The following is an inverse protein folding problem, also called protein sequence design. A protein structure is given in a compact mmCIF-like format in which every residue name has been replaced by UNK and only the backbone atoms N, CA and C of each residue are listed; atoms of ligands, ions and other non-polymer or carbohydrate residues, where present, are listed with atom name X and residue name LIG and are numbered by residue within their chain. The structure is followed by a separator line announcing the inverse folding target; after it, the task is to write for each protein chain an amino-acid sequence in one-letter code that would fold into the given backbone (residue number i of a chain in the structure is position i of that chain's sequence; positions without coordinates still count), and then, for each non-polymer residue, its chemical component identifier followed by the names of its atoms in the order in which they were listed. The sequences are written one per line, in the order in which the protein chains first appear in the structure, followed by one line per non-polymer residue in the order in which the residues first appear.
data_IF_696402660826
#
_entry.id   IF_696402660826
#
_cell.length_a   1.000
_cell.length_b   1.000
_cell.length_c   1.000
_cell.angle_alpha   90.00
_cell.angle_beta   90.00
_cell.angle_gamma   90.00
#
_symmetry.space_group_name_H-M   'P 1'
#
loop_
_entity.id
_entity.type
_entity.pdbx_description
1 polymer ?
#
# COMPACT_ATOMS: atom_id res chain seq x y z
N UNK A 1 -15.06 15.06 -9.60
CA UNK A 1 -16.25 16.52 -9.67
C UNK A 1 -17.11 16.55 -10.44
N UNK A 2 -17.94 16.68 -10.74
CA UNK A 2 -19.17 16.77 -11.71
C UNK A 2 -18.97 18.40 -12.87
N UNK A 3 -18.86 18.84 -13.70
CA UNK A 3 -18.33 20.00 -13.96
C UNK A 3 -19.40 20.26 -14.79
N UNK A 4 -19.83 21.74 -14.46
CA UNK A 4 -21.05 22.31 -15.55
C UNK A 4 -20.27 23.67 -17.09
N UNK A 5 -20.70 22.84 -17.81
CA UNK A 5 -20.57 23.71 -18.84
C UNK A 5 -20.76 25.16 -19.36
N UNK A 6 -20.40 25.78 -18.82
CA UNK A 6 -21.22 27.74 -18.73
C UNK A 6 -22.04 27.67 -19.41
N UNK A 7 -21.10 27.71 -21.11
CA UNK A 7 -22.10 28.27 -22.48
C UNK A 7 -23.31 27.14 -22.73
N UNK A 8 -23.18 25.88 -22.35
CA UNK A 8 -24.43 25.12 -22.80
C UNK A 8 -25.17 25.10 -21.11
N UNK A 9 -24.93 25.64 -19.86
CA UNK A 9 -25.98 25.96 -18.88
C UNK A 9 -26.77 26.75 -19.16
N UNK A 10 -27.74 27.22 -19.62
CA UNK A 10 -28.69 28.00 -20.43
C UNK A 10 -29.13 28.82 -19.19
N UNK A 11 -29.73 29.98 -18.75
CA UNK A 11 -30.15 30.80 -17.76
C UNK A 11 -31.36 31.47 -18.52
N UNK A 12 -31.04 32.01 -19.71
CA UNK A 12 -31.41 33.11 -20.05
C UNK A 12 -32.23 32.32 -22.03
N UNK A 13 -33.32 31.45 -21.64
CA UNK A 13 -34.10 31.78 -23.34
C UNK A 13 -34.88 31.01 -23.04
N UNK A 14 -36.03 31.77 -23.01
CA UNK A 14 -37.81 31.30 -22.75
C UNK A 14 -37.79 29.55 -22.87
N UNK A 15 -37.66 29.25 -21.35
CA UNK A 15 -38.20 27.51 -21.81
C UNK A 15 -39.59 27.14 -21.23
N UNK A 16 -40.37 26.51 -22.21
CA UNK A 16 -41.84 26.86 -21.91
C UNK A 16 -41.79 25.26 -21.06
N UNK A 17 -40.43 24.18 -20.65
CA UNK A 17 -40.46 22.92 -20.21
C UNK A 17 -40.28 23.57 -18.74
N UNK A 18 -39.39 24.70 -18.53
CA UNK A 18 -39.12 25.27 -17.03
C UNK A 18 -39.25 26.72 -16.41
N UNK A 19 -40.73 26.20 -15.29
CA UNK A 19 -41.74 27.50 -15.42
C UNK A 19 -40.33 27.52 -14.17
N UNK A 20 -39.75 28.69 -14.73
CA UNK A 20 -38.94 29.95 -13.51
C UNK A 20 -39.63 29.85 -12.32
N UNK A 21 -39.12 29.00 -10.93
CA UNK A 21 -39.08 29.89 -9.98
C UNK A 21 -37.68 28.80 -8.98
N UNK A 22 -36.65 29.49 -8.06
CA UNK A 22 -35.92 29.29 -7.58
C UNK A 22 -34.81 27.81 -7.72
N UNK A 23 -35.71 26.96 -8.20
CA UNK A 23 -34.98 25.24 -8.77
C UNK A 23 -34.66 24.71 -9.73
N UNK A 24 -33.47 24.31 -10.12
CA UNK A 24 -33.47 23.80 -11.61
C UNK A 24 -33.84 21.93 -11.93
N UNK A 25 -33.56 21.78 -13.04
CA UNK A 25 -33.98 19.94 -12.63
C UNK A 25 -32.57 19.10 -12.34
N UNK A 26 -31.65 20.02 -13.00
CA UNK A 26 -30.21 19.15 -11.86
C UNK A 26 -30.12 19.33 -10.53
N UNK A 27 -30.85 20.48 -9.70
CA UNK A 27 -31.14 20.84 -8.41
C UNK A 27 -31.98 19.68 -7.53
N UNK A 28 -32.92 19.22 -8.64
CA UNK A 28 -34.08 18.61 -7.82
C UNK A 28 -34.00 17.25 -7.67
N UNK A 29 -32.82 16.60 -8.65
CA UNK A 29 -33.16 14.97 -8.77
C UNK A 29 -31.56 15.42 -7.61
N UNK A 30 -30.76 15.80 -7.18
CA UNK A 30 -29.82 16.28 -6.23
C UNK A 30 -29.81 15.55 -4.87
N UNK A 31 -29.62 14.20 -4.48
CA UNK A 31 -29.95 13.74 -3.30
C UNK A 31 -29.76 14.05 -2.12
N UNK A 32 -28.38 14.96 -2.47
CA UNK A 32 -27.51 15.52 -1.28
C UNK A 32 -27.94 17.68 -1.08
N UNK A 33 -28.30 17.77 -2.60
CA UNK A 33 -28.25 18.92 -1.95
C UNK A 33 -27.29 20.00 -2.65
N UNK A 34 -26.29 18.71 -3.48
CA UNK A 34 -24.94 19.35 -3.34
C UNK A 34 -24.64 20.39 -4.73
N UNK A 35 -25.48 21.07 -5.27
CA UNK A 35 -26.00 21.83 -6.07
C UNK A 35 -26.53 23.33 -5.58
N UNK A 36 -25.69 24.92 -6.06
CA UNK A 36 -26.64 26.04 -5.89
C UNK A 36 -26.15 26.92 -7.08
N UNK A 37 -27.08 27.46 -7.43
CA UNK A 37 -26.99 28.21 -8.77
C UNK A 37 -25.96 29.73 -7.91
N UNK A 38 -25.20 29.94 -8.64
CA UNK A 38 -24.53 31.59 -8.88
C UNK A 38 -24.63 32.00 -10.40
N UNK A 39 -24.82 33.24 -10.12
CA UNK A 39 -25.08 34.11 -11.98
C UNK A 39 -25.96 33.37 -12.64
N UNK A 40 -27.50 32.99 -12.20
CA UNK A 40 -28.10 31.83 -13.14
C UNK A 40 -27.36 30.50 -13.60
N UNK A 41 -26.21 30.27 -13.10
CA UNK A 41 -25.92 28.92 -13.75
C UNK A 41 -25.76 27.77 -12.38
N UNK A 42 -25.49 26.64 -12.67
CA UNK A 42 -25.25 25.52 -11.44
C UNK A 42 -24.58 25.39 -11.49
N UNK A 43 -23.49 25.63 -9.86
CA UNK A 43 -22.80 25.20 -9.57
C UNK A 43 -22.62 23.74 -8.20
N UNK A 44 -21.57 23.16 -8.16
CA UNK A 44 -21.37 21.57 -7.15
C UNK A 44 -20.21 21.98 -6.62
N UNK A 45 -20.61 21.11 -5.48
CA UNK A 45 -19.38 20.82 -4.48
C UNK A 45 -18.67 20.34 -5.42
N UNK A 46 -17.15 21.26 -5.31
CA UNK A 46 -15.80 20.82 -6.20
C UNK A 46 -15.44 19.70 -5.38
N UNK A 47 -15.84 18.41 -4.61
CA UNK A 47 -15.28 17.49 -3.98
C UNK A 47 -13.78 17.90 -3.22
N UNK A 48 -13.52 18.64 -2.81
CA UNK A 48 -11.98 18.90 -2.17
C UNK A 48 -11.45 18.03 -1.05
N UNK A 49 -12.81 17.35 -0.22
CA UNK A 49 -12.16 16.99 0.23
C UNK A 49 -12.17 17.33 1.62
N UNK A 50 -11.99 18.62 1.85
CA UNK A 50 -11.62 19.35 3.23
C UNK A 50 -12.84 18.94 4.54
N UNK A 51 -13.83 18.92 4.09
CA UNK A 51 -14.94 18.16 5.10
C UNK A 51 -14.80 17.29 5.57
N UNK A 52 -14.00 16.54 4.95
CA UNK A 52 -13.80 15.07 5.40
C UNK A 52 -12.77 15.03 6.25
N UNK A 53 -11.54 15.72 5.82
CA UNK A 53 -10.51 16.01 6.86
C UNK A 53 -10.58 16.16 7.72
N UNK A 54 -11.43 17.49 7.75
CA UNK A 54 -11.60 18.18 9.45
C UNK A 54 -12.73 17.62 10.26
N UNK A 55 -13.56 16.57 9.33
CA UNK A 55 -14.59 15.91 10.29
C UNK A 55 -13.74 15.40 11.84
N UNK A 56 -14.17 15.82 12.75
CA UNK A 56 -13.42 15.13 13.96
C UNK A 56 -13.97 13.08 14.31
N UNK A 57 -15.30 13.05 13.47
CA UNK A 57 -15.47 11.73 14.31
C UNK A 57 -15.72 10.55 12.93
N UNK A 58 -14.61 11.00 11.63
CA UNK A 58 -14.35 10.57 10.96
C UNK A 58 -16.05 9.94 10.19
N UNK A 59 -16.97 10.50 9.93
CA UNK A 59 -18.64 10.78 9.62
C UNK A 59 -18.63 10.83 7.95
N UNK A 60 -18.00 11.71 7.65
CA UNK A 60 -17.59 11.84 6.28
C UNK A 60 -16.36 11.53 5.05
N UNK A 61 -17.06 10.40 4.80
CA UNK A 61 -16.51 9.31 3.78
C UNK A 61 -16.02 9.57 2.16
N UNK A 62 -14.74 9.32 1.33
CA UNK A 62 -15.03 9.07 0.32
C UNK A 62 -15.32 7.90 -0.21
N UNK A 63 -16.31 8.00 -1.33
CA UNK A 63 -16.24 6.56 -2.31
C UNK A 63 -15.96 6.73 -2.95
N UNK A 64 -16.12 5.31 -3.96
CA UNK A 64 -15.13 4.68 -5.08
C UNK A 64 -15.59 5.81 -6.03
N UNK A 65 -16.63 6.16 -6.69
CA UNK A 65 -16.60 7.78 -7.33
C UNK A 65 -16.22 8.41 -7.35
N UNK A 66 -15.07 8.61 -6.35
CA UNK A 66 -14.58 10.00 -6.07
C UNK A 66 -15.20 11.61 -4.98
N UNK A 67 -16.76 10.72 -5.13
CA UNK A 67 -17.95 11.65 -4.42
C UNK A 67 -17.00 11.76 -2.86
N UNK A 68 -18.52 12.18 -1.70
CA UNK A 68 -18.44 11.86 -0.37
C UNK A 68 -19.45 11.36 0.19
N UNK A 69 -20.04 10.89 1.34
CA UNK A 69 -20.70 10.72 1.84
C UNK A 69 -20.83 10.87 3.07
N UNK A 70 -22.14 10.92 4.07
CA UNK A 70 -22.10 11.16 5.48
C UNK A 70 -22.47 9.95 5.75
N UNK A 71 -21.99 9.08 6.99
CA UNK A 71 -21.94 8.26 7.69
C UNK A 71 -23.26 8.63 8.82
N UNK A 72 -24.23 9.03 9.03
CA UNK A 72 -25.29 9.54 9.77
C UNK A 72 -25.35 8.60 11.46
N UNK A 73 -24.67 7.44 11.20
CA UNK A 73 -24.66 7.31 12.78
C UNK A 73 -23.50 7.72 13.18
N UNK A 74 -22.23 8.21 12.89
CA UNK A 74 -20.85 8.86 13.10
C UNK A 74 -21.43 10.26 13.60
N UNK A 75 -21.99 11.11 12.40
CA UNK A 75 -22.28 12.21 12.38
C UNK A 75 -23.29 12.64 13.75
N UNK A 76 -22.22 13.37 14.61
CA UNK A 76 -23.08 14.34 15.94
C UNK A 76 -23.51 15.89 15.59
N UNK A 77 -23.45 16.13 14.18
CA UNK A 77 -24.36 17.43 13.48
C UNK A 77 -23.48 18.30 14.34
N UNK A 78 -22.29 18.77 14.18
CA UNK A 78 -21.66 19.58 14.66
C UNK A 78 -21.16 20.64 14.09
N UNK A 79 -21.48 20.46 12.94
CA UNK A 79 -20.70 21.65 11.48
C UNK A 79 -19.97 22.12 11.21
N UNK A 80 -18.89 21.71 11.62
CA UNK A 80 -17.39 21.76 11.64
C UNK A 80 -17.32 21.51 9.86
N UNK A 81 -17.79 20.74 8.94
CA UNK A 81 -17.59 20.41 7.77
C UNK A 81 -18.60 21.87 6.72
N UNK A 82 -19.13 22.22 7.45
CA UNK A 82 -19.93 23.66 7.23
C UNK A 82 -19.31 24.76 7.12
N UNK A 83 -18.25 24.95 8.09
CA UNK A 83 -17.67 26.08 8.41
C UNK A 83 -16.36 26.35 7.52
N UNK A 84 -15.91 24.85 7.46
CA UNK A 84 -14.46 24.60 6.75
C UNK A 84 -15.05 24.33 4.82
N UNK A 85 -16.08 24.85 4.74
CA UNK A 85 -16.26 24.38 3.20
C UNK A 85 -15.28 25.54 1.95
N UNK A 86 -14.55 25.94 1.32
CA UNK A 86 -14.05 26.70 0.70
C UNK A 86 -15.14 27.50 -0.18
N UNK A 87 -16.23 26.77 -0.60
CA UNK A 87 -17.22 27.02 -1.10
C UNK A 87 -18.79 27.50 -0.93
N UNK A 88 -18.67 27.23 0.56
CA UNK A 88 -19.90 27.32 1.33
C UNK A 88 -21.30 26.81 1.36
N UNK A 89 -20.80 25.25 0.04
CA UNK A 89 -22.05 24.90 -0.60
C UNK A 89 -22.76 23.68 1.01
N UNK A 90 -22.03 23.77 1.92
CA UNK A 90 -22.31 22.64 2.72
C UNK A 90 -23.49 23.05 3.77
N UNK A 91 -24.54 23.05 4.16
CA UNK A 91 -25.24 23.29 5.05
C UNK A 91 -25.93 21.74 6.03
N UNK A 92 -25.72 22.76 7.45
CA UNK A 92 -26.74 21.68 7.98
C UNK A 92 -28.20 21.53 8.16
N UNK A 93 -28.73 20.52 8.36
CA UNK A 93 -30.19 20.20 7.95
C UNK A 93 -30.34 19.56 9.14
N UNK A 94 -31.43 19.52 10.07
CA UNK A 94 -32.31 19.26 10.96
C UNK A 94 -33.58 17.94 10.61
N UNK A 95 -33.32 16.69 11.00
CA UNK A 95 -34.65 15.66 10.69
C UNK A 95 -34.86 15.01 11.69
N UNK A 96 -35.83 14.40 12.38
CA UNK A 96 -36.18 13.43 13.37
C UNK A 96 -34.77 13.51 14.28
N UNK A 97 -34.83 15.36 15.03
CA UNK A 97 -33.93 15.40 15.98
C UNK A 97 -32.52 15.35 15.88
N UNK A 98 -32.24 14.92 14.59
CA UNK A 98 -30.66 15.08 14.53
C UNK A 98 -30.49 15.59 13.11
N UNK A 99 -29.06 16.45 13.40
CA UNK A 99 -28.66 17.50 12.62
C UNK A 99 -27.66 16.42 11.90
N UNK A 100 -27.16 17.31 10.54
CA UNK A 100 -26.38 16.40 9.67
C UNK A 100 -26.37 17.35 8.23
N UNK A 101 -24.76 17.26 7.49
CA UNK A 101 -24.49 18.17 6.48
C UNK A 101 -25.19 17.93 5.38
N UNK A 102 -25.90 18.71 4.73
CA UNK A 102 -26.22 18.59 3.16
C UNK A 102 -25.15 19.44 2.40
N UNK A 103 -25.01 19.29 1.25
CA UNK A 103 -24.28 20.10 0.08
C UNK A 103 -23.25 19.27 -0.42
N UNK A 104 -23.18 17.96 -0.41
CA UNK A 104 -21.93 16.89 -0.64
C UNK A 104 -22.04 16.09 -1.40
N UNK A 105 -21.21 16.86 -2.86
CA UNK A 105 -21.23 15.36 -3.84
C UNK A 105 -20.77 13.95 -4.08
N UNK A 106 -21.78 13.46 -4.02
CA UNK A 106 -21.81 11.88 -3.66
C UNK A 106 -20.94 11.26 -5.23
N UNK A 107 -20.98 12.10 -6.33
CA UNK A 107 -20.76 11.71 -7.67
C UNK A 107 -21.75 10.62 -8.24
N UNK A 108 -23.24 10.74 -7.96
CA UNK A 108 -24.12 9.84 -8.87
C UNK A 108 -24.39 9.99 -9.81
N UNK A 109 -23.92 11.16 -10.45
CA UNK A 109 -24.77 11.62 -11.53
C UNK A 109 -25.66 11.91 -12.48
N UNK A 110 -27.04 11.77 -11.40
CA UNK A 110 -28.46 11.96 -11.50
C UNK A 110 -28.71 13.63 -12.40
N UNK A 111 -27.62 14.33 -11.68
CA UNK A 111 -27.34 16.23 -12.57
C UNK A 111 -27.34 15.46 -13.63
N UNK A 112 -26.25 15.02 -14.31
CA UNK A 112 -25.96 14.81 -15.55
C UNK A 112 -26.93 14.28 -16.36
N UNK A 113 -27.36 12.96 -15.97
CA UNK A 113 -28.47 12.52 -16.54
C UNK A 113 -30.07 13.59 -16.60
N UNK A 114 -30.10 14.41 -15.63
CA UNK A 114 -30.91 14.81 -16.23
C UNK A 114 -31.15 16.28 -16.33
N UNK A 115 -29.72 17.03 -16.90
CA UNK A 115 -29.38 18.28 -17.60
C UNK A 115 -30.01 18.09 -19.15
N UNK A 116 -31.44 18.90 -19.58
CA UNK A 116 -31.62 18.39 -21.02
C UNK A 116 -30.42 19.67 -21.60
N UNK A 117 -29.45 20.26 -21.32
CA UNK A 117 -28.69 21.34 -22.23
C UNK A 117 -27.69 20.28 -22.04
N UNK A 118 -27.22 19.41 -21.28
CA UNK A 118 -25.41 18.36 -21.14
C UNK A 118 -24.99 19.13 -20.86
N UNK A 119 -25.05 20.30 -20.03
CA UNK A 119 -24.56 21.07 -19.58
C UNK A 119 -23.72 20.61 -18.06
N UNK A 120 -24.01 19.91 -17.56
CA UNK A 120 -23.57 19.03 -16.29
C UNK A 120 -22.65 17.89 -17.03
N UNK A 121 -21.34 17.78 -16.52
CA UNK A 121 -20.92 16.86 -17.30
C UNK A 121 -20.15 15.97 -16.06
N UNK A 122 -20.05 14.91 -15.85
CA UNK A 122 -18.96 13.65 -15.01
C UNK A 122 -17.77 14.07 -15.38
N UNK A 123 -16.75 14.83 -14.50
CA UNK A 123 -15.34 14.75 -14.21
C UNK A 123 -14.41 13.25 -14.71
N UNK A 124 -15.50 12.35 -14.99
CA UNK A 124 -15.15 11.36 -15.71
C UNK A 124 -14.89 11.32 -16.91
N UNK A 125 -15.88 11.55 -17.54
CA UNK A 125 -15.90 11.99 -18.97
C UNK A 125 -15.16 12.88 -19.07
N UNK A 126 -15.04 14.11 -18.50
CA UNK A 126 -13.90 15.54 -19.21
C UNK A 126 -12.34 14.91 -18.52
N UNK A 127 -12.20 13.87 -17.88
CA UNK A 127 -10.88 12.83 -17.94
C UNK A 127 -10.21 13.19 -19.91
N UNK A 128 -11.17 12.71 -20.49
CA UNK A 128 -10.52 12.74 -21.71
C UNK A 128 -10.95 13.49 -23.03
N UNK A 129 -11.83 14.15 -22.64
CA UNK A 129 -12.18 15.44 -23.35
C UNK A 129 -11.09 17.11 -23.29
N UNK A 130 -10.44 16.85 -22.09
CA UNK A 130 -9.28 17.45 -21.86
C UNK A 130 -7.97 17.17 -22.30
N UNK A 131 -7.65 15.71 -22.43
CA UNK A 131 -6.59 14.97 -22.71
C UNK A 131 -6.44 15.02 -24.35
N UNK A 132 -7.58 15.25 -25.14
CA UNK A 132 -7.26 15.35 -26.43
C UNK A 132 -7.55 16.94 -26.73
N UNK A 133 -8.12 17.50 -25.82
CA UNK A 133 -7.76 18.79 -26.49
C UNK A 133 -6.20 19.48 -25.80
N UNK A 134 -5.70 18.92 -25.31
CA UNK A 134 -4.25 19.90 -24.24
C UNK A 134 -3.88 19.15 -25.45
N UNK A 135 -3.53 17.60 -25.51
CA UNK A 135 -2.39 17.17 -26.95
C UNK A 135 -2.54 17.79 -28.74
N UNK A 136 -3.94 18.22 -28.75
CA UNK A 136 -3.89 19.18 -30.27
C UNK A 136 -3.40 20.11 -29.84
N UNK A 137 -3.95 20.99 -29.20
CA UNK A 137 -3.12 22.37 -28.72
C UNK A 137 -1.84 22.37 -28.70
N UNK A 138 -0.79 21.69 -27.72
CA UNK A 138 0.35 21.31 -27.37
C UNK A 138 1.18 20.84 -28.75
N UNK A 139 0.69 19.62 -29.40
CA UNK A 139 1.20 19.34 -30.65
C UNK A 139 1.47 20.26 -31.89
N UNK A 140 0.28 20.99 -31.90
CA UNK A 140 0.60 22.30 -32.58
C UNK A 140 1.01 23.61 -32.47
N UNK A 141 1.44 23.40 -30.90
CA UNK A 141 2.52 25.06 -30.64
C UNK A 141 3.76 24.32 -30.60
N UNK A 142 4.07 23.04 -30.11
CA UNK A 142 5.42 22.62 -30.23
C UNK A 142 5.52 22.45 -31.95
N UNK A 143 4.94 22.17 -33.33
CA UNK A 143 5.41 22.17 -34.57
C UNK A 143 5.88 23.33 -34.90
N UNK A 144 5.13 24.63 -34.22
CA UNK A 144 5.15 25.96 -34.60
C UNK A 144 6.47 26.56 -33.59
N UNK A 145 6.97 26.02 -32.69
CA UNK A 145 8.03 26.66 -31.83
C UNK A 145 9.26 25.97 -32.42
N UNK A 146 9.39 24.27 -32.95
CA UNK A 146 10.39 23.92 -33.24
C UNK A 146 10.62 24.43 -34.37
N UNK A 147 10.15 25.29 -35.58
CA UNK A 147 10.27 26.00 -36.38
C UNK A 147 10.77 27.45 -36.25
N UNK A 148 10.89 28.11 -35.63
CA UNK A 148 11.32 28.99 -34.21
C UNK A 148 12.60 28.89 -33.89
N UNK A 149 13.10 27.35 -33.59
CA UNK A 149 14.05 27.33 -32.62
C UNK A 149 15.49 27.30 -33.40
N UNK A 150 15.20 26.82 -34.91
CA UNK A 150 16.54 27.17 -35.81
C UNK A 150 16.95 28.24 -35.92
N UNK A 151 16.77 29.29 -35.62
CA UNK A 151 18.28 30.17 -34.90
C UNK A 151 18.39 30.70 -33.81
N UNK A 152 19.18 31.43 -33.56
CA UNK A 152 19.94 31.80 -32.24
C UNK A 152 20.05 30.67 -30.92
N UNK A 153 21.18 30.62 -31.17
CA UNK A 153 22.44 30.08 -29.76
C UNK A 153 21.69 30.72 -28.37
N UNK A 154 21.82 29.32 -27.44
CA UNK A 154 21.34 29.32 -26.00
C UNK A 154 22.52 28.47 -25.68
N UNK A 155 23.13 29.36 -24.84
CA UNK A 155 24.23 29.03 -24.21
C UNK A 155 23.89 28.62 -22.44
N UNK A 156 24.51 27.13 -22.46
CA UNK A 156 24.19 26.27 -21.45
C UNK A 156 23.88 26.82 -19.71
N UNK A 157 22.82 26.66 -19.02
CA UNK A 157 22.84 27.02 -17.93
C UNK A 157 22.94 25.86 -17.63
N UNK A 158 23.56 25.28 -16.60
CA UNK A 158 23.87 24.15 -15.86
C UNK A 158 23.27 24.04 -14.42
N UNK A 159 22.11 23.78 -14.67
CA UNK A 159 21.53 23.28 -13.13
C UNK A 159 21.91 22.48 -12.78
N UNK A 160 22.91 22.00 -12.23
CA UNK A 160 22.76 20.51 -11.89
C UNK A 160 21.96 20.29 -10.51
N UNK A 161 20.68 20.38 -10.69
CA UNK A 161 20.34 20.24 -9.41
C UNK A 161 20.59 18.48 -9.09
N UNK A 162 21.36 18.26 -8.14
CA UNK A 162 21.91 16.62 -7.65
C UNK A 162 20.56 15.73 -7.02
N UNK A 163 20.30 15.06 -8.73
CA UNK A 163 19.09 14.09 -8.82
C UNK A 163 19.94 12.84 -7.90
N UNK A 164 19.84 12.86 -6.62
CA UNK A 164 19.91 11.58 -5.56
C UNK A 164 18.83 10.67 -6.03
N UNK A 165 20.54 9.78 -7.09
CA UNK A 165 20.48 8.57 -7.57
C UNK A 165 20.09 7.36 -6.06
N UNK A 166 18.79 7.44 -6.51
CA UNK A 166 18.80 5.71 -5.18
C UNK A 166 18.26 4.98 -5.46
N UNK A 167 18.68 4.58 -6.78
CA UNK A 167 18.64 2.89 -7.05
C UNK A 167 18.89 1.44 -6.45
N UNK A 168 19.63 2.50 -5.34
CA UNK A 168 20.37 1.19 -4.24
C UNK A 168 19.80 1.70 -3.07
N UNK A 169 19.27 0.39 -2.17
CA UNK A 169 19.21 -0.03 -1.16
C UNK A 169 20.17 -0.59 -0.65
N UNK A 170 20.45 -0.48 1.11
CA UNK A 170 21.24 -1.24 1.97
C UNK A 170 20.58 -2.35 2.78
N UNK A 171 20.60 -3.32 2.76
CA UNK A 171 20.05 -4.23 3.68
C UNK A 171 20.64 -5.76 3.93
N UNK A 172 20.46 -6.27 4.95
CA UNK A 172 20.75 -7.94 5.20
C UNK A 172 20.22 -8.59 4.44
N UNK A 173 20.88 -9.73 3.83
CA UNK A 173 20.26 -10.67 3.13
C UNK A 173 20.33 -11.86 3.81
N UNK A 174 19.57 -12.69 3.77
CA UNK A 174 19.78 -14.36 4.44
C UNK A 174 19.50 -15.16 3.51
N UNK A 175 20.74 -15.64 3.16
CA UNK A 175 20.39 -17.27 2.12
C UNK A 175 20.00 -18.34 2.34
N UNK A 176 18.78 -18.56 2.11
CA UNK A 176 18.18 -19.37 2.66
C UNK A 176 18.27 -20.52 2.52
N UNK A 177 19.64 -21.04 1.64
CA UNK A 177 19.73 -22.84 1.14
C UNK A 177 21.31 -22.66 2.33
N UNK A 178 21.80 -21.77 2.77
CA UNK A 178 22.83 -22.41 4.01
C UNK A 178 21.58 -21.83 5.43
N UNK A 179 20.88 -21.24 5.17
CA UNK A 179 20.18 -21.22 6.66
C UNK A 179 19.24 -22.39 7.33
N UNK A 180 20.09 -23.03 8.47
CA UNK A 180 20.01 -24.40 8.70
C UNK A 180 18.58 -24.07 9.81
N UNK A 181 17.99 -22.63 10.47
CA UNK A 181 17.02 -22.12 10.99
C UNK A 181 17.52 -22.89 12.44
N UNK A 182 18.40 -21.92 12.91
CA UNK A 182 18.85 -22.05 14.73
C UNK A 182 18.20 -20.71 15.50
N UNK A 183 17.72 -20.30 14.56
CA UNK A 183 16.91 -18.59 15.61
C UNK A 183 18.15 -17.57 16.23
N UNK A 184 19.39 -18.22 16.33
CA UNK A 184 20.38 -17.06 16.64
C UNK A 184 19.88 -15.65 16.62
N UNK A 185 19.86 -15.55 14.92
CA UNK A 185 19.91 -13.79 14.96
C UNK A 185 18.56 -13.43 14.62
N UNK A 186 17.60 -13.77 15.36
CA UNK A 186 16.32 -13.21 15.46
C UNK A 186 16.08 -13.20 16.95
N UNK A 187 16.55 -14.08 17.73
CA UNK A 187 16.89 -13.75 19.14
C UNK A 187 18.23 -12.34 19.50
N UNK A 188 18.86 -12.37 19.23
CA UNK A 188 20.24 -11.29 19.57
C UNK A 188 19.51 -10.15 18.49
N UNK A 189 18.88 -10.19 17.76
CA UNK A 189 18.82 -8.55 17.34
C UNK A 189 18.10 -7.84 18.74
N UNK A 190 18.67 -6.98 18.51
CA UNK A 190 18.23 -5.63 19.45
C UNK A 190 17.17 -5.06 19.00
N UNK A 191 16.91 -4.91 17.92
CA UNK A 191 16.07 -4.05 17.04
C UNK A 191 14.89 -5.15 17.05
N UNK A 192 14.92 -6.76 17.06
CA UNK A 192 13.83 -7.43 16.86
C UNK A 192 12.80 -7.78 15.62
N UNK A 193 14.31 -7.40 14.91
CA UNK A 193 13.71 -7.09 13.11
C UNK A 193 13.42 -8.35 12.63
N UNK A 194 13.88 -9.38 12.95
CA UNK A 194 13.66 -10.78 12.18
C UNK A 194 13.01 -11.72 12.77
N UNK A 195 11.74 -11.83 12.13
CA UNK A 195 10.77 -12.77 12.84
C UNK A 195 10.31 -14.02 12.42
N UNK A 196 10.70 -15.05 12.85
CA UNK A 196 10.32 -16.04 12.42
C UNK A 196 8.94 -16.47 11.93
N UNK A 197 9.38 -18.39 11.33
CA UNK A 197 7.65 -18.55 10.91
C UNK A 197 7.29 -19.01 11.93
N UNK A 198 7.37 -19.54 13.03
CA UNK A 198 7.25 -20.26 14.28
C UNK A 198 7.71 -19.86 15.39
N UNK A 199 6.80 -19.07 16.42
CA UNK A 199 7.29 -18.99 17.68
C UNK A 199 8.37 -19.44 18.63
N UNK A 200 9.39 -18.37 19.02
CA UNK A 200 11.05 -19.32 19.18
C UNK A 200 10.35 -19.48 21.16
N UNK A 201 9.62 -20.53 21.23
CA UNK A 201 9.74 -21.24 22.22
C UNK A 201 10.52 -22.33 22.68
N UNK A 202 11.25 -22.78 21.81
CA UNK A 202 12.38 -23.42 22.32
C UNK A 202 13.76 -22.59 22.97
N UNK A 203 14.98 -23.92 23.29
CA UNK A 203 15.99 -23.75 22.96
C UNK A 203 16.60 -22.81 21.94
N UNK A 204 17.14 -21.70 21.94
CA UNK A 204 18.07 -21.51 20.40
C UNK A 204 19.34 -21.62 20.32
N UNK A 205 20.06 -22.66 20.55
CA UNK A 205 21.41 -22.97 21.02
C UNK A 205 22.12 -21.52 20.87
N UNK A 206 21.78 -20.20 21.30
CA UNK A 206 22.47 -19.05 21.71
C UNK A 206 23.93 -19.34 22.65
N UNK A 207 24.42 -20.65 23.09
CA UNK A 207 25.31 -20.99 23.88
C UNK A 207 25.82 -19.74 25.16
N UNK A 208 24.82 -18.97 25.51
CA UNK A 208 24.55 -18.11 26.39
C UNK A 208 25.18 -19.21 28.00
N UNK A 209 24.45 -20.54 27.90
CA UNK A 209 24.76 -21.66 29.34
C UNK A 209 25.90 -21.91 29.29
N UNK A 210 26.65 -22.15 27.76
CA UNK A 210 27.84 -22.88 27.81
C UNK A 210 29.15 -21.31 28.70
N UNK A 211 29.15 -20.38 27.95
CA UNK A 211 29.77 -19.24 28.32
C UNK A 211 29.87 -18.86 29.65
N UNK A 212 28.59 -18.95 30.53
CA UNK A 212 28.85 -18.71 31.62
C UNK A 212 28.93 -19.57 32.71
N UNK A 213 29.39 -20.90 32.00
CA UNK A 213 29.64 -22.21 32.80
C UNK A 213 31.07 -22.18 33.16
N UNK A 214 31.36 -22.27 34.27
CA UNK A 214 33.23 -21.73 34.84
C UNK A 214 34.22 -23.06 34.13
N UNK A 215 32.75 -24.54 34.53
CA UNK A 215 33.74 -25.48 34.15
C UNK A 215 33.30 -26.28 32.69
N UNK A 216 32.96 -25.38 32.19
CA UNK A 216 32.80 -26.27 30.59
C UNK A 216 31.73 -27.08 30.50
N UNK A 217 31.21 -27.39 31.52
CA UNK A 217 30.20 -28.92 32.19
C UNK A 217 29.13 -28.55 30.92
N UNK A 218 28.24 -27.48 29.90
CA UNK A 218 27.40 -28.03 29.45
C UNK A 218 27.78 -27.10 28.14
N UNK A 219 27.31 -26.97 27.02
CA UNK A 219 27.60 -26.61 25.41
C UNK A 219 26.09 -26.52 25.10
N UNK A 220 25.59 -25.63 24.28
CA UNK A 220 24.84 -25.47 23.80
C UNK A 220 23.04 -26.38 23.75
N UNK A 221 23.26 -25.86 25.47
CA UNK A 221 22.10 -27.04 26.52
C UNK A 221 22.57 -28.07 26.74
N UNK A 222 23.33 -28.24 26.26
CA UNK A 222 23.77 -30.14 26.24
C UNK A 222 24.60 -30.22 27.35
N UNK A 223 24.64 -31.12 28.64
CA UNK A 223 25.19 -31.28 29.55
C UNK A 223 26.57 -32.21 29.16
N UNK A 224 27.90 -32.20 29.56
CA UNK A 224 28.49 -33.21 28.93
C UNK A 224 28.60 -34.54 29.81
N UNK A 225 28.91 -35.60 29.64
CA UNK A 225 28.55 -36.65 30.13
C UNK A 225 30.05 -36.86 31.72
N UNK A 226 30.95 -36.19 31.20
CA UNK A 226 32.04 -35.99 31.91
C UNK A 226 32.72 -35.87 33.16
N UNK A 227 30.92 -35.24 34.05
CA UNK A 227 30.49 -35.20 35.16
C UNK A 227 30.90 -33.79 36.01
N UNK A 228 32.00 -32.46 34.78
CA UNK A 228 32.38 -31.69 35.33
C UNK A 228 31.41 -30.82 36.08
N UNK A 229 29.64 -30.91 35.63
CA UNK A 229 28.82 -29.96 36.36
C UNK A 229 28.60 -30.29 37.34
N UNK A 230 28.90 -29.07 38.89
CA UNK A 230 28.90 -28.74 39.87
C UNK A 230 27.72 -28.07 40.70
N UNK A 231 26.48 -28.11 39.56
CA UNK A 231 25.26 -27.39 39.91
C UNK A 231 25.22 -26.10 40.44
N UNK A 232 26.49 -25.46 39.92
CA UNK A 232 26.18 -23.77 40.30
C UNK A 232 24.89 -23.25 40.06
N UNK A 233 24.26 -23.84 39.41
CA UNK A 233 22.81 -23.01 38.25
C UNK A 233 23.06 -21.60 37.77
N UNK A 234 24.01 -21.59 37.49
CA UNK A 234 24.60 -19.90 36.60
C UNK A 234 23.62 -20.06 35.08
N UNK A 235 23.65 -20.90 34.89
CA UNK A 235 23.27 -21.78 33.27
C UNK A 235 21.79 -21.62 33.01
N UNK A 236 21.56 -21.95 34.39
CA UNK A 236 19.62 -21.44 34.59
C UNK A 236 19.22 -19.89 34.64
N UNK A 237 19.85 -19.32 35.81
CA UNK A 237 19.50 -18.20 35.79
C UNK A 237 20.02 -17.04 34.73
N UNK A 238 21.32 -17.63 33.74
CA UNK A 238 21.55 -16.61 32.13
C UNK A 238 20.97 -17.01 30.96
N UNK A 239 19.89 -18.33 31.28
CA UNK A 239 19.41 -18.57 29.95
C UNK A 239 17.94 -17.63 30.01
N UNK A 240 17.89 -17.21 28.56
CA UNK A 240 16.99 -16.06 28.10
C UNK A 240 15.70 -16.70 28.30
N UNK A 241 15.24 -17.78 27.82
CA UNK A 241 13.83 -18.58 27.17
C UNK A 241 13.49 -19.73 28.87
N UNK A 242 14.68 -19.74 29.65
CA UNK A 242 14.10 -21.05 30.63
C UNK A 242 13.81 -22.15 30.23
N UNK A 243 14.63 -22.17 29.12
CA UNK A 243 15.26 -23.37 28.47
C UNK A 243 15.58 -24.84 29.53
N UNK A 244 16.38 -24.35 30.48
CA UNK A 244 16.80 -25.40 31.14
C UNK A 244 16.23 -25.27 32.72
N UNK A 245 15.86 -26.53 33.49
CA UNK A 245 15.60 -26.88 35.05
C UNK A 245 16.32 -27.35 35.39
N UNK A 246 16.17 -27.75 36.95
CA UNK A 246 16.58 -29.12 37.38
C UNK A 246 15.45 -30.27 37.94
N UNK A 247 16.03 -30.46 37.51
CA UNK A 247 15.14 -32.33 37.35
C UNK A 247 16.09 -33.23 38.63
N UNK A 248 15.56 -33.94 39.29
CA UNK A 248 16.71 -34.84 39.92
C UNK A 248 18.10 -34.59 39.74
N UNK A 249 18.13 -33.47 40.70
CA UNK A 249 19.55 -33.01 40.79
C UNK A 249 20.67 -32.67 39.42
N UNK A 250 19.77 -32.79 38.68
CA UNK A 250 20.30 -33.04 37.57
C UNK A 250 20.06 -31.43 36.48
N UNK A 251 20.73 -30.79 35.86
CA UNK A 251 19.94 -29.47 34.75
C UNK A 251 19.85 -30.19 33.41
N UNK A 252 18.44 -30.28 33.26
CA UNK A 252 17.78 -30.69 32.22
C UNK A 252 16.98 -29.91 31.36
N UNK A 253 16.87 -30.07 29.71
CA UNK A 253 16.62 -29.50 28.66
C UNK A 253 15.21 -29.76 28.70
N UNK A 254 14.34 -28.50 28.98
CA UNK A 254 12.82 -28.87 28.77
C UNK A 254 11.75 -28.50 27.89
N UNK A 255 12.44 -27.72 27.21
CA UNK A 255 11.87 -27.02 25.86
C UNK A 255 12.85 -27.67 24.55
N UNK A 256 12.31 -28.79 23.99
CA UNK A 256 12.92 -29.42 22.76
C UNK A 256 13.46 -28.34 21.49
N UNK A 257 14.31 -28.35 21.28
CA UNK A 257 14.93 -27.84 19.48
C UNK A 257 14.05 -28.13 18.29
N UNK A 258 13.05 -26.68 18.03
CA UNK A 258 12.58 -26.36 17.25
C UNK A 258 13.58 -25.76 16.02
N UNK A 259 14.09 -26.47 14.94
CA UNK A 259 14.34 -25.58 13.91
C UNK A 259 13.45 -24.65 13.35
N UNK A 260 13.79 -23.48 13.39
CA UNK A 260 13.23 -21.98 13.12
C UNK A 260 13.66 -21.02 12.23
N UNK A 261 12.87 -20.73 11.21
CA UNK A 261 13.55 -20.45 10.06
C UNK A 261 12.93 -18.83 9.80
N UNK A 262 14.15 -17.59 9.53
CA UNK A 262 13.67 -16.74 9.37
C UNK A 262 12.67 -16.48 8.11
N UNK A 263 11.45 -16.11 8.73
CA UNK A 263 10.32 -15.65 7.12
C UNK A 263 10.24 -14.45 6.90
N UNK A 264 10.68 -13.37 7.81
CA UNK A 264 10.37 -11.78 7.23
C UNK A 264 11.57 -10.80 8.14
N UNK A 265 12.00 -9.92 7.18
CA UNK A 265 12.90 -9.17 8.07
C UNK A 265 12.86 -8.13 7.53
N UNK A 266 13.12 -6.60 8.21
CA UNK A 266 13.61 -5.08 7.65
C UNK A 266 14.58 -5.40 6.83
N UNK A 267 13.87 -4.78 5.44
CA UNK A 267 14.50 -4.55 3.87
C UNK A 267 15.02 -3.23 3.77
N UNK A 268 15.01 -2.42 5.17
CA UNK A 268 15.09 -1.04 5.35
C UNK A 268 14.89 0.15 4.12
N UNK A 269 13.84 -0.62 3.32
CA UNK A 269 13.14 0.28 2.58
C UNK A 269 12.52 1.78 2.51
N UNK A 270 13.03 2.39 4.25
CA UNK A 270 12.43 3.44 4.46
C UNK A 270 10.81 3.99 4.99
N UNK A 271 10.05 3.27 3.86
CA UNK A 271 8.85 3.70 4.40
C UNK A 271 7.66 4.54 5.57
N UNK A 272 8.64 3.60 6.44
CA UNK A 272 8.66 3.91 8.18
C UNK A 272 8.98 5.47 8.42
N UNK A 273 9.88 5.73 7.73
CA UNK A 273 10.75 7.12 8.24
C UNK A 273 9.94 8.43 7.24
N UNK A 274 9.38 8.01 6.26
CA UNK A 274 8.97 8.93 5.65
C UNK A 274 6.96 9.19 5.84
N UNK A 275 6.59 8.19 6.55
CA UNK A 275 5.54 8.13 7.28
C UNK A 275 5.61 8.38 8.89
N UNK A 276 6.77 8.94 9.34
CA UNK A 276 6.53 9.12 10.72
C UNK A 276 6.43 10.32 11.16
N UNK A 277 5.56 10.85 11.80
CA UNK A 277 4.76 12.22 11.99
C UNK A 277 5.53 13.12 13.16
N UNK A 278 6.16 11.98 13.99
CA UNK A 278 6.59 12.41 15.60
C UNK A 278 8.58 13.03 15.00
N UNK A 279 8.93 12.69 13.87
CA UNK A 279 10.12 12.64 13.40
C UNK A 279 10.88 11.64 14.69
N UNK A 280 10.42 11.46 15.20
CA UNK A 280 11.05 9.69 15.94
C UNK A 280 11.78 8.37 15.40
N UNK A 281 11.73 8.72 14.12
CA UNK A 281 12.50 7.52 12.88
C UNK A 281 13.07 8.27 12.03
N UNK A 282 14.25 7.94 11.81
CA UNK A 282 14.83 9.15 10.57
C UNK A 282 16.10 7.90 9.90
N UNK A 283 16.57 8.10 8.52
CA UNK A 283 17.81 7.63 8.10
C UNK A 283 19.36 8.68 8.37
N UNK A 284 19.81 7.68 8.71
CA UNK A 284 21.27 8.37 8.54
C UNK A 284 22.19 7.26 7.95
N UNK A 285 22.51 7.66 6.27
CA UNK A 285 23.73 6.59 6.58
C UNK A 285 23.07 5.22 5.74
N UNK A 286 21.86 5.27 5.74
CA UNK A 286 20.92 3.91 4.98
C UNK A 286 20.69 3.05 6.92
N UNK A 287 20.92 3.56 7.82
CA UNK A 287 20.72 3.04 8.74
C UNK A 287 19.22 3.86 9.43
N UNK A 288 18.08 2.94 9.96
CA UNK A 288 17.10 3.66 10.49
C UNK A 288 17.45 3.58 11.91
N UNK A 289 17.65 4.76 12.66
CA UNK A 289 17.23 5.23 13.97
C UNK A 289 16.08 5.61 14.58
N UNK A 290 15.96 4.98 15.35
CA UNK A 290 14.57 5.26 16.40
C UNK A 290 15.37 5.81 17.64
N UNK A 291 14.01 6.89 18.08
CA UNK A 291 13.94 7.63 19.17
C UNK A 291 13.01 7.01 20.01
N UNK A 292 12.74 6.34 21.33
CA UNK A 292 11.68 5.82 21.72
C UNK A 292 10.98 7.34 22.60
N UNK A 293 11.66 8.55 23.04
CA UNK A 293 11.38 9.32 23.73
C UNK A 293 10.24 10.38 23.18
N UNK A 294 10.52 10.74 21.84
CA UNK A 294 9.94 11.28 21.39
C UNK A 294 8.91 10.44 20.66
N UNK A 295 8.42 8.87 20.59
CA UNK A 295 7.51 8.77 19.98
C UNK A 295 6.22 8.47 21.14
N UNK A 296 5.14 9.55 20.05
CA UNK A 296 4.41 8.88 20.74
C UNK A 296 3.20 7.59 20.12
N UNK A 297 3.92 6.37 19.85
CA UNK A 297 3.09 5.45 19.13
C UNK A 297 2.06 5.82 18.48
N UNK A 298 1.70 6.46 17.29
CA UNK A 298 0.50 6.63 16.53
C UNK A 298 0.02 4.88 15.61
N UNK A 299 1.19 4.14 15.84
CA UNK A 299 0.79 3.24 14.92
C UNK A 299 1.46 3.45 13.39
N UNK A 300 1.35 4.51 12.93
CA UNK A 300 1.93 4.55 11.29
C UNK A 300 2.64 3.91 10.41
N UNK A 301 4.09 4.00 10.94
CA UNK A 301 5.19 2.98 10.53
C UNK A 301 4.82 1.55 10.98
N UNK A 302 4.42 1.38 11.23
CA UNK A 302 3.51 -0.74 12.11
C UNK A 302 2.44 -0.71 10.65
N UNK A 303 1.59 0.06 10.21
CA UNK A 303 0.62 -0.05 9.31
C UNK A 303 0.87 0.06 7.68
N UNK A 304 2.36 1.36 7.41
CA UNK A 304 2.94 1.26 6.71
C UNK A 304 4.08 -0.29 6.25
N UNK A 305 4.65 -0.76 7.25
CA UNK A 305 5.24 -1.85 7.10
C UNK A 305 4.95 -2.69 5.85
N UNK A 306 5.95 -2.93 4.71
CA UNK A 306 5.77 -3.87 3.99
C UNK A 306 5.64 -5.35 4.56
N UNK A 307 6.64 -5.27 5.37
CA UNK A 307 7.18 -7.25 5.78
C UNK A 307 6.66 -7.25 7.07
N UNK A 308 5.80 -6.33 7.79
CA UNK A 308 4.74 -6.61 9.05
C UNK A 308 6.30 -6.80 10.28
N UNK A 309 7.62 -6.18 9.98
CA UNK A 309 8.41 -6.30 10.92
C UNK A 309 8.38 -4.87 12.29
N UNK A 310 7.83 -4.17 12.23
CA UNK A 310 7.12 -3.30 12.94
C UNK A 310 6.17 -3.72 14.04
N UNK A 311 6.30 -3.91 14.79
CA UNK A 311 5.37 -4.34 16.11
C UNK A 311 5.43 -3.46 16.99
N UNK A 312 4.10 -3.07 17.62
CA UNK A 312 3.99 -2.13 18.56
C UNK A 312 3.94 -2.99 20.40
N UNK A 313 4.89 -2.53 20.96
CA UNK A 313 5.14 -3.56 21.76
C UNK A 313 4.63 -3.04 23.28
N UNK A 314 3.49 -2.22 23.08
CA UNK A 314 3.07 -1.07 24.28
C UNK A 314 3.61 -0.13 24.89
N UNK A 315 5.22 -0.49 25.25
CA UNK A 315 5.85 0.80 25.48
C UNK A 315 6.81 1.19 24.81
N UNK A 316 7.29 0.52 23.29
CA UNK A 316 8.06 1.22 22.70
C UNK A 316 7.44 0.23 21.38
N UNK A 317 7.53 0.95 20.09
CA UNK A 317 7.55 -0.13 18.52
C UNK A 317 9.19 -0.42 18.25
N UNK A 318 9.28 -1.60 18.26
CA UNK A 318 10.25 -2.72 17.90
C UNK A 318 10.56 -2.77 15.86
N UNK A 319 11.15 -3.49 15.43
CA UNK A 319 11.53 -3.21 14.18
C UNK A 319 12.21 -2.18 14.00
N UNK A 320 12.31 -2.11 12.45
CA UNK A 320 13.85 -1.31 12.16
C UNK A 320 14.60 -1.72 12.20
N UNK A 321 15.62 -2.40 11.17
CA UNK A 321 17.39 -2.77 11.00
C UNK A 321 18.08 -1.51 10.89
N UNK A 322 18.92 -1.43 12.13
CA UNK A 322 19.99 -0.62 12.25
C UNK A 322 21.29 -0.96 11.25
N UNK A 323 21.37 -1.75 11.10
CA UNK A 323 22.37 -2.35 10.05
C UNK A 323 23.60 -2.90 11.03
N UNK A 324 23.66 -3.40 12.42
CA UNK A 324 24.48 -3.56 13.58
C UNK A 324 25.65 -4.60 13.13
N UNK A 325 25.22 -5.75 12.50
CA UNK A 325 26.10 -6.70 12.13
C UNK A 325 25.71 -7.72 12.87
N UNK A 326 25.52 -7.87 14.20
CA UNK A 326 25.29 -8.63 15.02
C UNK A 326 24.51 -9.80 14.32
N UNK A 327 23.69 -9.87 13.68
CA UNK A 327 23.24 -11.25 13.37
C UNK A 327 23.91 -11.74 12.16
N UNK A 328 25.24 -11.55 11.68
CA UNK A 328 25.80 -12.36 10.90
C UNK A 328 27.00 -12.74 11.92
N UNK A 329 27.72 -11.97 12.26
CA UNK A 329 28.57 -12.71 13.36
C UNK A 329 27.77 -13.72 14.25
N UNK A 330 26.86 -13.95 14.68
CA UNK A 330 26.47 -15.39 15.26
C UNK A 330 25.73 -16.32 14.57
N UNK A 331 25.88 -16.19 13.38
CA UNK A 331 25.01 -16.97 12.19
C UNK A 331 26.31 -18.07 11.85
N UNK A 332 26.21 -19.09 12.46
CA UNK A 332 26.88 -20.10 12.32
C UNK A 332 27.35 -20.78 10.99
N UNK A 333 26.25 -20.76 9.95
CA UNK A 333 26.45 -21.18 8.52
C UNK A 333 27.15 -19.87 7.78
N UNK A 334 27.46 -19.05 8.30
CA UNK A 334 27.67 -17.74 7.33
C UNK A 334 26.41 -17.05 6.13
N UNK A 335 25.00 -17.44 6.47
CA UNK A 335 23.83 -17.27 5.87
C UNK A 335 23.47 -15.84 5.47
N UNK A 336 23.84 -14.89 6.56
CA UNK A 336 23.92 -13.71 6.53
C UNK A 336 24.61 -12.53 6.22
N UNK A 337 24.35 -11.88 5.34
CA UNK A 337 25.19 -10.60 5.03
C UNK A 337 24.67 -9.50 5.18
N UNK A 338 25.83 -8.52 4.90
CA UNK A 338 25.20 -6.84 4.38
C UNK A 338 25.16 -6.75 3.00
N UNK A 339 23.57 -6.85 2.00
CA UNK A 339 24.00 -6.57 0.22
C UNK A 339 23.50 -5.01 -0.28
N UNK A 340 23.92 -4.80 -1.56
CA UNK A 340 23.21 -3.63 -1.88
C UNK A 340 22.23 -4.26 -3.24
N UNK A 341 21.32 -3.53 -2.73
CA UNK A 341 20.28 -4.31 -3.70
C UNK A 341 19.56 -3.16 -4.85
N UNK A 342 19.56 -3.19 -5.80
CA UNK A 342 19.21 -2.91 -6.81
C UNK A 342 18.25 -3.46 -7.84
N UNK A 343 16.92 -2.94 -8.31
CA UNK A 343 16.23 -3.74 -9.43
C UNK A 343 16.14 -2.86 -10.66
N UNK A 344 16.82 -3.21 -11.85
CA UNK A 344 16.51 -3.18 -13.08
C UNK A 344 14.69 -3.35 -13.75
N UNK A 345 14.85 -2.68 -15.03
CA UNK A 345 13.64 -3.15 -15.65
C UNK A 345 13.66 -4.96 -16.22
N UNK A 346 12.37 -5.53 -15.39
CA UNK A 346 12.14 -6.62 -15.38
C UNK A 346 11.28 -7.28 -16.95
N UNK A 347 12.20 -7.81 -17.49
CA UNK A 347 11.80 -8.78 -18.32
C UNK A 347 11.51 -10.51 -18.84
N UNK A 348 10.17 -11.20 -18.09
CA UNK A 348 10.44 -12.05 -17.88
C UNK A 348 8.74 -13.33 -18.87
N UNK A 349 9.39 -14.04 -18.91
CA UNK A 349 8.02 -14.86 -20.05
C UNK A 349 7.20 -15.06 -19.58
N UNK A 350 7.28 -15.52 -18.39
CA UNK A 350 5.98 -16.00 -17.13
C UNK A 350 5.11 -14.70 -16.64
N UNK A 351 5.60 -13.40 -17.05
CA UNK A 351 4.84 -12.36 -17.11
C UNK A 351 3.37 -12.06 -17.94
N UNK A 352 2.16 -12.57 -16.64
CA UNK A 352 1.10 -12.09 -17.45
C UNK A 352 0.49 -10.85 -17.34
N UNK A 353 1.47 -10.27 -17.62
CA UNK A 353 1.13 -8.34 -17.12
C UNK A 353 -0.70 -8.19 -16.53
N UNK A 354 -0.78 -8.41 -15.49
CA UNK A 354 -2.09 -8.40 -14.69
C UNK A 354 -1.97 -6.99 -14.00
N UNK A 355 -0.88 -6.24 -14.02
CA UNK A 355 -0.40 -4.89 -13.19
C UNK A 355 -0.98 -5.26 -11.62
N UNK A 356 -0.96 -5.80 -11.20
CA UNK A 356 -0.76 -5.87 -9.47
C UNK A 356 0.14 -5.37 -9.18
N UNK A 357 1.09 -5.54 -9.58
CA UNK A 357 2.66 -4.88 -9.39
C UNK A 357 2.14 -3.03 -9.19
N UNK A 358 2.13 -2.49 -9.96
CA UNK A 358 1.56 -1.26 -10.36
C UNK A 358 0.59 -0.78 -9.01
N UNK A 359 -0.62 -1.60 -9.06
CA UNK A 359 -1.98 -1.41 -8.47
C UNK A 359 -1.45 -1.38 -6.74
N UNK A 360 -0.32 -2.18 -6.33
CA UNK A 360 -0.19 -1.99 -4.93
C UNK A 360 1.15 -1.58 -5.00
N UNK A 361 1.84 -0.85 -5.67
CA UNK A 361 2.77 0.34 -5.17
C UNK A 361 2.45 1.33 -4.74
N UNK A 362 2.81 1.72 -3.00
CA UNK A 362 2.69 2.58 -2.44
C UNK A 362 3.00 4.15 -3.20
N UNK A 363 4.27 4.00 -3.86
CA UNK A 363 4.79 5.41 -4.59
C UNK A 363 4.13 5.29 -6.13
N UNK A 364 3.61 5.04 -6.73
CA UNK A 364 3.10 4.88 -8.01
C UNK A 364 4.07 4.69 -9.23
N UNK A 365 5.26 3.66 -8.97
CA UNK A 365 5.92 4.07 -9.76
C UNK A 365 6.45 2.64 -10.92
N UNK A 366 5.68 2.33 -11.07
CA UNK A 366 6.01 0.43 -11.75
C UNK A 366 5.24 1.22 -13.30
N UNK A 367 5.79 0.99 -14.03
CA UNK A 367 4.89 0.61 -15.21
C UNK A 367 4.83 -0.57 -16.11
N UNK A 368 3.90 -1.55 -16.65
CA UNK A 368 3.56 -2.69 -16.75
C UNK A 368 3.34 -2.60 -18.49
N UNK A 369 4.41 -2.98 -19.51
CA UNK A 369 4.09 -2.74 -21.05
C UNK A 369 3.54 -4.49 -21.11
N UNK A 370 2.18 -4.36 -21.42
CA UNK A 370 1.91 -5.37 -22.15
C UNK A 370 2.18 -5.99 -22.97
N UNK A 371 2.38 -5.44 -24.13
CA UNK A 371 3.38 -6.18 -25.77
C UNK A 371 4.60 -6.96 -25.43
N UNK A 372 5.67 -6.12 -24.45
CA UNK A 372 6.60 -6.73 -24.46
C UNK A 372 6.63 -7.41 -23.26
N UNK A 373 6.12 -7.51 -22.23
CA UNK A 373 6.19 -7.81 -21.04
C UNK A 373 7.25 -7.67 -20.11
N UNK A 374 7.43 -6.71 -20.03
CA UNK A 374 8.46 -5.59 -19.22
C UNK A 374 7.78 -5.14 -18.30
N UNK A 375 8.39 -5.06 -17.21
CA UNK A 375 8.01 -4.15 -16.05
C UNK A 375 9.01 -2.92 -15.51
N UNK A 376 8.53 -2.13 -15.61
CA UNK A 376 8.92 -0.62 -15.80
C UNK A 376 9.00 -0.29 -14.15
N UNK A 377 10.68 0.49 -13.98
CA UNK A 377 10.70 0.97 -12.52
C UNK A 377 11.03 2.26 -12.70
N UNK A 378 10.36 3.66 -12.42
CA UNK A 378 10.75 4.30 -12.34
C UNK A 378 12.03 5.23 -10.92
N UNK A 379 12.48 6.03 -10.97
CA UNK A 379 13.39 6.66 -10.10
C UNK A 379 12.87 7.05 -8.66
N UNK A 380 11.79 6.83 -8.66
CA UNK A 380 11.24 7.17 -7.39
C UNK A 380 11.21 5.70 -6.66
N UNK A 381 11.49 4.78 -6.98
CA UNK A 381 10.97 3.33 -6.59
C UNK A 381 12.01 3.10 -5.52
N UNK A 382 11.34 2.62 -4.57
CA UNK A 382 12.58 2.88 -2.85
C UNK A 382 12.47 1.48 -2.66
N UNK A 383 12.41 0.16 -3.89
CA UNK A 383 12.24 -1.05 -3.81
C UNK A 383 11.72 -1.71 -2.25
N UNK A 384 10.43 -1.22 -1.90
CA UNK A 384 9.89 -1.51 -0.83
C UNK A 384 9.28 -3.11 -0.99
N UNK A 385 9.62 -4.05 -1.72
CA UNK A 385 9.24 -4.86 -2.43
C UNK A 385 7.85 -5.55 -2.26
N UNK A 386 6.94 -4.36 -1.47
CA UNK A 386 5.42 -4.56 -1.76
C UNK A 386 4.55 -4.97 -3.34
N UNK A 387 5.07 -5.08 -4.58
CA UNK A 387 4.92 -5.52 -5.68
C UNK A 387 5.31 -6.89 -5.97
N UNK A 388 6.51 -7.26 -5.06
CA UNK A 388 6.74 -8.69 -4.79
C UNK A 388 6.28 -9.53 -3.82
N UNK A 389 5.67 -9.10 -2.73
CA UNK A 389 4.97 -9.44 -1.78
C UNK A 389 3.60 -10.19 -2.34
N UNK A 390 3.02 -9.47 -3.49
CA UNK A 390 1.67 -9.30 -3.98
C UNK A 390 1.45 -10.29 -5.39
N UNK A 391 2.91 -9.88 -6.19
CA UNK A 391 3.17 -10.86 -7.53
C UNK A 391 2.72 -12.32 -7.47
N UNK A 392 1.68 -12.70 -8.57
CA UNK A 392 1.12 -13.82 -8.12
C UNK A 392 1.48 -14.78 -8.64
N UNK A 393 2.83 -14.29 -9.87
CA UNK A 393 3.56 -14.93 -10.53
C UNK A 393 5.24 -15.03 -10.30
N UNK A 394 5.25 -14.41 -8.62
CA UNK A 394 6.74 -14.87 -8.55
C UNK A 394 7.86 -13.85 -8.87
N UNK A 395 7.51 -13.46 -10.24
CA UNK A 395 8.59 -12.82 -11.40
C UNK A 395 9.75 -11.73 -10.49
N UNK A 396 8.87 -11.28 -9.54
CA UNK A 396 10.00 -9.94 -9.58
C UNK A 396 10.44 -10.41 -7.42
N UNK A 397 11.83 -9.85 -7.90
CA UNK A 397 12.32 -10.32 -6.79
C UNK A 397 11.82 -9.88 -4.81
N UNK A 398 12.21 -10.90 -4.05
CA UNK A 398 11.90 -10.89 -2.64
C UNK A 398 12.87 -11.38 -2.24
N UNK A 399 13.33 -10.68 -1.28
CA UNK A 399 14.91 -10.89 -0.48
C UNK A 399 13.86 -11.36 0.91
N UNK A 400 13.12 -11.73 1.54
CA UNK A 400 12.66 -12.29 2.68
C UNK A 400 11.87 -13.75 2.05
N UNK A 401 11.29 -13.68 1.03
CA UNK A 401 9.92 -14.75 1.11
C UNK A 401 9.28 -14.57 1.34
N UNK A 402 8.53 -13.35 1.85
CA UNK A 402 7.30 -13.07 2.26
C UNK A 402 6.73 -13.14 0.77
N UNK A 403 5.27 -13.94 1.05
CA UNK A 403 4.42 -13.57 0.41
C UNK A 403 3.01 -13.82 0.46
N UNK A 404 2.11 -12.99 -0.20
CA UNK A 404 0.65 -12.79 -0.20
C UNK A 404 0.29 -13.76 -1.73
N UNK A 405 -0.69 -14.24 -1.19
CA UNK A 405 -1.88 -15.22 -2.10
C UNK A 405 -3.43 -14.62 -2.06
N UNK A 406 -4.21 -14.54 -3.10
CA UNK A 406 -5.28 -14.09 -2.90
C UNK A 406 -5.90 -15.43 -2.34
N UNK A 407 -6.78 -14.35 -1.11
CA UNK A 407 -7.88 -15.31 -0.25
C UNK A 407 -9.28 -16.07 -1.03
N UNK A 408 -9.19 -16.61 -1.67
CA UNK A 408 -10.11 -17.34 -2.88
C UNK A 408 -12.05 -17.54 -2.51
N UNK A 409 -12.14 -17.57 -0.90
CA UNK A 409 -12.93 -17.85 0.20
C UNK A 409 -13.79 -16.02 -0.08
N UNK A 410 -12.79 -15.08 0.34
CA UNK A 410 -13.39 -13.60 0.50
C UNK A 410 -13.26 -12.76 -0.49
N UNK A 411 -12.82 -13.35 -1.69
CA UNK A 411 -12.06 -12.61 -2.90
C UNK A 411 -13.50 -13.07 -3.90
N UNK A 412 -13.79 -11.95 -4.80
CA UNK A 412 -14.78 -12.01 -5.74
C UNK A 412 -14.48 -11.30 -7.48
N UNK A 413 -14.90 -12.06 -8.45
CA UNK A 413 -14.94 -11.74 -9.83
C UNK A 413 -16.10 -11.94 -10.56
N UNK A 414 -16.42 -10.84 -11.34
CA UNK A 414 -18.05 -10.77 -11.67
C UNK A 414 -17.69 -9.94 -12.88
N UNK A 415 -18.72 -10.34 -14.48
CA UNK A 415 -18.27 -9.68 -15.51
C UNK A 415 -19.73 -8.79 -15.58
N UNK A 416 -19.83 -7.78 -15.77
CA UNK A 416 -21.33 -6.84 -15.89
C UNK A 416 -21.49 -7.37 -17.28
N UNK A 417 -22.40 -7.67 -17.80
CA UNK A 417 -22.98 -8.25 -18.83
C UNK A 417 -23.53 -6.87 -19.50
N UNK A 418 -23.77 -5.74 -19.28
CA UNK A 418 -24.56 -4.51 -19.58
C UNK A 418 -23.37 -3.85 -20.49
N UNK A 419 -21.87 -3.88 -20.17
CA UNK A 419 -21.00 -3.18 -20.64
C UNK A 419 -19.91 -4.52 -21.43
N UNK A 420 -20.40 -5.37 -21.62
CA UNK A 420 -19.43 -6.51 -21.82
C UNK A 420 -19.77 -6.37 -23.61
N UNK A 421 -18.75 -6.22 -24.33
CA UNK A 421 -19.01 -6.18 -25.59
C UNK A 421 -18.84 -7.65 -26.64
N UNK A 422 -18.63 -8.27 -25.29
CA UNK A 422 -18.09 -10.00 -25.96
C UNK A 422 -16.24 -9.81 -26.76
N UNK A 423 -16.06 -8.73 -27.15
CA UNK A 423 -14.60 -8.81 -27.85
C UNK A 423 -13.71 -9.93 -27.64
N UNK A 424 -13.73 -10.65 -27.11
CA UNK A 424 -12.55 -11.94 -26.88
C UNK A 424 -11.32 -11.66 -26.21
N UNK A 425 -11.68 -10.42 -25.99
CA UNK A 425 -10.00 -10.47 -25.16
C UNK A 425 -9.43 -10.61 -23.92
N UNK A 426 -10.69 -10.66 -22.95
CA UNK A 426 -10.77 -11.73 -21.78
C UNK A 426 -10.11 -12.84 -21.76
N UNK A 427 -10.45 -13.92 -23.00
CA UNK A 427 -10.51 -14.93 -23.08
C UNK A 427 -9.09 -15.15 -23.63
N UNK A 428 -7.99 -14.38 -24.09
CA UNK A 428 -6.95 -14.37 -24.85
C UNK A 428 -6.27 -13.72 -23.75
N UNK A 429 -6.01 -13.06 -23.08
CA UNK A 429 -5.45 -12.49 -22.11
C UNK A 429 -4.82 -13.93 -20.68
N UNK A 430 -6.17 -14.86 -20.45
CA UNK A 430 -6.47 -15.15 -19.40
C UNK A 430 -5.19 -16.82 -19.48
N UNK A 431 -4.30 -16.71 -18.55
CA UNK A 431 -2.75 -17.49 -18.57
C UNK A 431 -3.86 -19.17 -18.46
N UNK A 432 -5.11 -19.22 -17.78
CA UNK A 432 -5.70 -20.58 -17.03
C UNK A 432 -7.03 -20.99 -17.96
N UNK A 433 -7.25 -19.89 -19.03
CA UNK A 433 -8.74 -20.60 -20.20
C UNK A 433 -9.97 -20.42 -18.60
N UNK A 434 -10.10 -19.52 -17.73
CA UNK A 434 -10.70 -18.97 -16.87
C UNK A 434 -11.85 -18.19 -17.11
N UNK A 435 -11.96 -17.86 -17.97
CA UNK A 435 -13.05 -16.82 -18.73
C UNK A 435 -12.95 -16.84 -20.08
N UNK A 436 -14.30 -16.95 -20.44
CA UNK A 436 -14.54 -16.79 -21.97
C UNK A 436 -15.70 -16.08 -22.46
N UNK A 437 -15.42 -14.63 -23.39
CA UNK A 437 -16.25 -14.10 -23.23
C UNK A 437 -17.34 -13.54 -22.49
N UNK A 438 -16.46 -13.50 -21.86
CA UNK A 438 -16.75 -12.31 -20.29
C UNK A 438 -17.57 -13.82 -19.00
N UNK A 439 -17.77 -14.71 -19.76
CA UNK A 439 -17.99 -16.24 -18.72
C UNK A 439 -17.17 -16.72 -17.75
N UNK A 440 -17.38 -16.69 -16.84
CA UNK A 440 -15.92 -16.91 -15.54
C UNK A 440 -16.03 -18.43 -14.73
N UNK A 441 -15.02 -18.99 -15.14
CA UNK A 441 -15.35 -20.14 -14.50
C UNK A 441 -14.45 -19.98 -13.06
N UNK A 442 -14.72 -19.87 -11.90
CA UNK A 442 -14.14 -19.47 -10.41
C UNK A 442 -13.30 -20.58 -10.01
N UNK A 443 -13.67 -21.71 -10.85
CA UNK A 443 -12.54 -22.60 -9.93
C UNK A 443 -10.98 -22.45 -10.57
N UNK A 444 -11.33 -22.18 -12.17
CA UNK A 444 -10.21 -21.96 -12.73
C UNK A 444 -9.38 -20.63 -12.47
N UNK A 445 -10.31 -19.67 -11.85
CA UNK A 445 -9.67 -18.44 -11.71
C UNK A 445 -8.70 -18.23 -10.70
N UNK A 446 -7.51 -17.75 -10.90
CA UNK A 446 -6.91 -17.27 -10.26
C UNK A 446 -6.55 -16.24 -9.38
N UNK A 447 -7.76 -15.11 -9.85
CA UNK A 447 -7.59 -13.91 -9.14
C UNK A 447 -6.90 -13.09 -9.78
N UNK A 448 -5.92 -13.27 -10.67
CA UNK A 448 -4.29 -12.66 -11.47
C UNK A 448 -4.90 -10.93 -11.74
N UNK A 449 -6.57 -10.60 -11.87
CA UNK A 449 -6.71 -9.56 -12.50
C UNK A 449 -6.05 -9.27 -13.81
N UNK A 450 -5.85 -10.42 -14.89
CA UNK A 450 -5.45 -10.34 -16.81
C UNK A 450 -6.66 -9.37 -17.16
N UNK A 451 -7.53 -9.98 -17.24
CA UNK A 451 -8.91 -10.23 -17.83
C UNK A 451 -9.55 -8.47 -17.53
N UNK A 452 -9.37 -8.04 -16.18
CA UNK A 452 -9.72 -6.74 -15.68
C UNK A 452 -9.34 -5.74 -16.07
N UNK A 453 -7.88 -5.81 -16.71
CA UNK A 453 -7.42 -4.82 -17.01
C UNK A 453 -7.19 -4.62 -18.49
N UNK A 454 -6.98 -5.87 -19.02
CA UNK A 454 -7.27 -5.93 -20.73
C UNK A 454 -8.92 -5.32 -21.56
N UNK A 455 -9.76 -5.49 -20.50
CA UNK A 455 -11.39 -5.42 -20.49
C UNK A 455 -11.27 -3.42 -21.17
N UNK A 456 -11.40 -3.46 -22.56
CA UNK A 456 -11.50 -1.76 -22.61
C UNK A 456 -12.75 -1.20 -21.85
N UNK A 457 -13.90 -1.89 -21.63
CA UNK A 457 -15.45 -1.30 -21.31
C UNK A 457 -15.09 -1.41 -19.62
N UNK A 458 -14.11 -1.82 -18.78
CA UNK A 458 -14.58 -2.26 -17.68
C UNK A 458 -15.06 -3.10 -17.21
N UNK A 459 -16.50 -3.81 -17.95
CA UNK A 459 -16.89 -4.70 -17.46
C UNK A 459 -17.07 -5.92 -16.72
N UNK A 460 -15.40 -5.94 -16.60
CA UNK A 460 -15.12 -7.15 -15.61
C UNK A 460 -14.16 -6.28 -13.92
N UNK A 461 -15.42 -6.72 -12.92
CA UNK A 461 -14.83 -6.51 -11.49
C UNK A 461 -14.03 -7.37 -10.61
N UNK A 462 -13.00 -7.08 -10.28
CA UNK A 462 -12.64 -7.79 -9.01
C UNK A 462 -11.98 -7.39 -7.84
N UNK A 463 -12.53 -8.12 -6.92
CA UNK A 463 -12.12 -7.87 -5.66
C UNK A 463 -11.01 -8.47 -4.99
N UNK A 464 -10.06 -8.19 -4.16
CA UNK A 464 -9.03 -9.36 -3.61
C UNK A 464 -9.01 -9.07 -2.60
N UNK A 465 -8.86 -10.29 -1.41
CA UNK A 465 -8.13 -9.83 -0.24
C UNK A 465 -7.21 -11.30 -0.10
N UNK A 466 -6.54 -10.95 0.72
CA UNK A 466 -4.85 -11.56 0.77
C UNK A 466 -4.54 -12.27 1.73
N UNK A 467 -4.41 -13.16 2.15
CA UNK A 467 -3.45 -14.23 2.96
C UNK A 467 -2.39 -14.20 2.91
N UNK A 468 -1.69 -14.51 4.03
CA UNK A 468 0.01 -14.94 4.22
C UNK A 468 -0.35 -16.23 3.46
N UNK A 469 1.32 -16.70 2.72
CA UNK A 469 1.39 -17.64 1.93
C UNK A 469 1.81 -18.75 3.01
N UNK A 470 1.54 -20.43 3.51
CA UNK A 470 2.02 -20.59 4.55
C UNK A 470 3.14 -21.63 3.89
#
# INVERSE_FOLDING_TARGET
MIITILEKCRSEEKCEACPFKTKSKCMEVCPTDAIMLLDNKAFSCITCGTCARECPNNAIRKNEFGGYYVDRKRCTGCGICANVCPIGIIKMVEKEGKKFPMGICIMCDLCVEACPYNARVSGIECIDLKRTAYAEKYATRIFNIIKIIKKEEIEEINVECETKNKKVRVSIKIDKEKCIGCGKCSYLCPRETIIPNKDVDACTFCNICGDVCPNNAIENGIIKEDGNCVLCLKCINSCPKDALKVENFKVVKIKEDKRINSLRHCINCGLCVDNCPSGALKNENGKILYDASICWKCNKCVDVCPQNVRINRGDYISGGCSLCGICIDVCPEKAIKIEEIEWENIKDGNCITCGTCANVCPNDTITVKINSKEIIFNNNCIMCETCSIYCPRDILPNTTGYKKVVDRENSFIRTDFAFCTRCGLCTKICPNDAIKDGEIDIEKCEFCSACANICPTHAIYIYRTWVEKE
#
